data_IF_906022063362
#
_entry.id   IF_906022063362
#
_cell.length_a   1.000
_cell.length_b   1.000
_cell.length_c   1.000
_cell.angle_alpha   90.00
_cell.angle_beta   90.00
_cell.angle_gamma   90.00
#
_symmetry.space_group_name_H-M   'P 1'
#
loop_
_entity.id
_entity.type
_entity.pdbx_description
1 polymer ?
#
# COMPACT_ATOMS: atom_id res chain seq x y z
N UNK A 1 26.14 18.02 6.61
CA UNK A 1 25.40 19.26 7.00
C UNK A 1 24.18 19.26 6.26
N UNK A 2 22.87 19.00 6.92
CA UNK A 2 21.64 19.41 6.86
C UNK A 2 21.08 20.60 6.99
N UNK A 3 20.95 21.21 5.67
CA UNK A 3 20.25 22.50 6.49
C UNK A 3 18.80 22.54 6.46
N UNK A 4 18.22 22.51 7.35
CA UNK A 4 16.52 22.74 7.58
C UNK A 4 16.47 23.71 7.83
N UNK A 5 16.37 24.44 5.72
CA UNK A 5 15.31 25.48 6.04
C UNK A 5 13.59 25.73 6.29
N UNK A 6 13.58 26.22 7.74
CA UNK A 6 12.06 26.69 8.12
C UNK A 6 11.99 27.50 6.80
N UNK A 7 11.26 26.85 6.00
CA UNK A 7 10.59 27.95 4.84
C UNK A 7 9.39 28.46 5.59
N UNK A 8 9.01 29.93 5.78
CA UNK A 8 7.83 30.54 5.85
C UNK A 8 7.06 30.52 4.56
N UNK A 9 5.91 29.83 4.18
CA UNK A 9 5.64 29.78 2.89
C UNK A 9 4.69 30.46 2.99
N UNK A 10 4.85 31.94 2.77
CA UNK A 10 4.25 32.73 2.27
C UNK A 10 2.77 32.65 1.38
N UNK A 11 1.67 33.00 2.06
CA UNK A 11 0.21 32.36 1.98
C UNK A 11 -0.36 33.40 0.72
N UNK A 12 -0.89 33.22 -0.16
CA UNK A 12 -1.78 34.45 -1.16
C UNK A 12 -2.97 33.90 -1.16
N UNK A 13 -3.82 34.93 -0.57
CA UNK A 13 -4.76 35.56 0.22
C UNK A 13 -5.38 36.56 -1.60
N UNK A 14 -5.95 36.25 -2.51
CA UNK A 14 -6.82 36.94 -3.43
C UNK A 14 -7.92 37.58 -2.88
N UNK A 15 -8.55 38.60 -3.25
CA UNK A 15 -9.78 39.65 -3.18
C UNK A 15 -10.78 38.61 -4.16
N UNK A 16 -9.98 38.27 -5.78
CA UNK A 16 -10.83 37.76 -6.70
C UNK A 16 -10.37 36.41 -7.03
N UNK A 17 -11.26 35.23 -7.79
CA UNK A 17 -11.18 34.15 -7.82
C UNK A 17 -10.62 34.25 -9.38
N UNK A 18 -9.09 34.03 -9.48
CA UNK A 18 -8.32 33.95 -11.09
C UNK A 18 -8.05 32.64 -10.56
N UNK A 19 -8.38 31.84 -12.22
CA UNK A 19 -8.43 30.65 -12.50
C UNK A 19 -6.96 30.38 -14.05
N UNK A 20 -6.14 29.73 -14.20
CA UNK A 20 -5.85 29.44 -15.30
C UNK A 20 -4.22 30.57 -15.41
N UNK A 21 -3.86 30.44 -16.78
CA UNK A 21 -2.37 31.24 -17.04
C UNK A 21 -2.06 32.68 -17.31
N UNK A 22 -1.92 33.40 -16.41
CA UNK A 22 -1.42 34.27 -16.76
C UNK A 22 0.03 35.05 -17.24
N UNK A 23 0.31 35.68 -18.39
CA UNK A 23 1.75 35.48 -18.56
C UNK A 23 2.59 34.54 -18.29
N UNK A 24 3.53 34.44 -17.13
CA UNK A 24 3.98 33.36 -16.92
C UNK A 24 3.78 32.70 -15.61
N UNK A 25 2.55 33.00 -15.20
CA UNK A 25 2.29 32.04 -13.74
C UNK A 25 0.78 31.61 -14.16
N UNK A 26 0.80 30.34 -13.44
CA UNK A 26 -0.26 29.63 -13.38
C UNK A 26 -1.06 29.40 -11.88
N UNK A 27 -2.37 29.86 -11.93
CA UNK A 27 -3.38 30.08 -10.72
C UNK A 27 -4.33 28.57 -10.70
N UNK A 28 -4.63 28.18 -9.45
CA UNK A 28 -4.98 26.95 -9.74
C UNK A 28 -5.51 26.79 -8.26
N UNK A 29 -6.52 26.12 -7.94
CA UNK A 29 -6.74 25.89 -5.98
C UNK A 29 -5.83 24.14 -6.26
N UNK A 30 -5.34 24.33 -5.05
CA UNK A 30 -4.78 23.34 -3.82
C UNK A 30 -5.67 23.18 -2.54
N UNK A 31 -6.48 22.13 -2.39
CA UNK A 31 -7.31 22.10 -0.73
C UNK A 31 -7.80 22.91 -0.30
N UNK A 32 -8.84 24.04 -1.50
CA UNK A 32 -9.63 24.99 -1.06
C UNK A 32 -8.54 26.71 -1.02
N UNK A 33 -7.11 26.14 -1.43
CA UNK A 33 -6.32 27.54 -1.12
C UNK A 33 -5.85 27.66 -2.63
N UNK A 34 -5.71 29.06 -3.05
CA UNK A 34 -5.78 29.49 -4.52
C UNK A 34 -4.10 29.21 -4.06
N UNK A 35 -3.60 28.86 -4.90
CA UNK A 35 -1.82 28.38 -5.25
C UNK A 35 -1.45 29.20 -6.63
N UNK A 36 -0.52 29.73 -6.71
CA UNK A 36 0.25 30.37 -8.18
C UNK A 36 1.71 29.61 -7.91
N UNK A 37 1.72 29.49 -9.21
CA UNK A 37 3.18 28.55 -9.76
C UNK A 37 3.55 29.59 -11.00
N UNK A 38 4.68 29.53 -10.63
CA UNK A 38 5.45 30.56 -11.85
C UNK A 38 5.72 29.04 -13.01
N UNK A 39 5.08 29.33 -14.17
CA UNK A 39 5.24 28.21 -15.27
C UNK A 39 6.93 28.04 -15.49
N UNK A 40 7.42 26.82 -15.77
CA UNK A 40 8.95 26.41 -16.27
C UNK A 40 8.69 27.06 -17.82
N UNK A 41 9.61 28.05 -17.47
CA UNK A 41 10.40 28.66 -18.73
C UNK A 41 11.25 27.65 -19.61
N UNK A 42 11.14 27.45 -21.01
CA UNK A 42 11.85 26.62 -21.55
C UNK A 42 13.47 27.31 -21.75
N UNK A 43 14.03 26.36 -21.29
CA UNK A 43 15.79 26.54 -20.74
C UNK A 43 15.71 26.86 -22.39
N UNK A 44 16.46 27.94 -22.81
CA UNK A 44 17.44 28.21 -24.10
C UNK A 44 18.68 27.64 -23.98
N UNK A 45 19.11 27.02 -24.62
CA UNK A 45 20.75 25.95 -24.68
C UNK A 45 20.44 24.34 -25.09
N UNK A 46 21.60 23.67 -25.33
CA UNK A 46 21.69 22.43 -25.67
C UNK A 46 21.13 21.44 -24.29
N UNK A 47 20.62 20.64 -24.09
CA UNK A 47 20.69 19.68 -23.06
C UNK A 47 21.88 19.21 -22.57
N UNK A 48 21.83 19.72 -21.21
CA UNK A 48 23.15 18.56 -20.47
C UNK A 48 23.06 17.73 -20.68
N UNK A 49 23.94 16.61 -20.45
CA UNK A 49 24.13 15.04 -19.77
C UNK A 49 23.31 14.32 -18.69
N UNK A 50 22.98 15.45 -17.75
CA UNK A 50 22.45 15.07 -16.77
C UNK A 50 20.41 15.20 -17.29
N UNK A 51 20.23 15.97 -18.10
CA UNK A 51 18.98 16.21 -18.77
C UNK A 51 18.62 14.92 -19.92
N UNK A 52 20.04 14.72 -20.50
CA UNK A 52 20.01 13.46 -21.67
C UNK A 52 19.83 12.25 -20.97
N UNK A 53 20.50 12.01 -19.59
CA UNK A 53 20.02 10.13 -19.06
C UNK A 53 18.51 10.17 -18.45
N UNK A 54 18.02 11.60 -17.68
CA UNK A 54 17.01 11.91 -17.18
C UNK A 54 15.55 11.02 -18.67
N UNK A 55 15.86 12.30 -19.31
CA UNK A 55 14.93 11.41 -20.96
C UNK A 55 15.17 10.39 -20.78
N UNK A 56 15.96 9.65 -21.18
CA UNK A 56 15.88 8.18 -21.38
C UNK A 56 15.06 7.10 -20.54
N UNK A 57 15.47 7.55 -18.81
CA UNK A 57 14.89 6.93 -17.79
C UNK A 57 13.14 7.51 -18.17
N UNK A 58 12.88 8.39 -18.39
CA UNK A 58 11.14 8.61 -18.67
C UNK A 58 10.65 8.01 -19.86
N UNK A 59 11.51 7.67 -20.89
CA UNK A 59 10.77 6.98 -21.89
C UNK A 59 10.96 5.61 -21.49
N UNK A 60 11.43 4.81 -20.44
CA UNK A 60 11.27 3.57 -19.70
C UNK A 60 10.33 3.72 -18.89
N UNK A 61 10.41 4.54 -18.04
CA UNK A 61 8.95 4.89 -17.13
C UNK A 61 8.12 4.74 -17.43
N UNK A 62 7.57 5.34 -19.24
CA UNK A 62 6.61 5.37 -19.86
C UNK A 62 6.24 4.30 -20.44
N UNK A 63 6.86 3.58 -20.97
CA UNK A 63 6.67 2.54 -21.27
C UNK A 63 5.90 0.94 -20.13
N UNK A 64 6.53 1.25 -18.90
CA UNK A 64 6.35 0.70 -17.65
C UNK A 64 5.38 0.76 -17.34
N UNK A 65 5.01 2.44 -17.12
CA UNK A 65 4.15 2.57 -17.12
C UNK A 65 2.23 2.48 -17.70
N UNK A 66 2.54 1.91 -19.33
CA UNK A 66 1.64 1.78 -20.01
C UNK A 66 1.51 0.35 -19.79
N UNK A 67 2.55 -0.88 -19.66
CA UNK A 67 2.61 -2.05 -19.54
C UNK A 67 1.42 -1.94 -18.27
N UNK A 68 2.02 -1.59 -16.98
CA UNK A 68 1.04 -1.53 -15.93
C UNK A 68 -0.49 -1.12 -15.83
N UNK A 69 -0.58 0.06 -16.87
CA UNK A 69 -2.12 0.23 -17.23
C UNK A 69 -2.73 -1.07 -18.25
N UNK A 70 -2.03 -1.35 -19.19
CA UNK A 70 -2.52 -2.52 -19.68
C UNK A 70 -2.99 -4.03 -18.88
N UNK A 71 -2.00 -4.36 -17.73
CA UNK A 71 -2.34 -5.25 -16.91
C UNK A 71 -3.69 -4.79 -15.90
N UNK A 72 -3.34 -3.86 -15.47
CA UNK A 72 -5.13 -3.41 -14.32
C UNK A 72 -6.52 -3.26 -15.57
N UNK A 73 -6.00 -3.26 -16.83
CA UNK A 73 -7.03 -3.27 -17.73
C UNK A 73 -7.60 -4.86 -17.80
N UNK A 74 -6.58 -5.68 -17.77
CA UNK A 74 -6.71 -7.01 -18.34
C UNK A 74 -7.75 -7.56 -17.15
N UNK A 75 -6.98 -6.89 -15.70
CA UNK A 75 -7.29 -7.84 -14.59
C UNK A 75 -8.39 -6.71 -13.65
N UNK A 76 -9.24 -5.99 -14.79
CA UNK A 76 -10.25 -5.04 -13.99
C UNK A 76 -11.29 -5.37 -13.27
N UNK A 77 -11.83 -6.54 -13.45
CA UNK A 77 -12.54 -7.29 -12.48
C UNK A 77 -11.55 -7.65 -11.46
N UNK A 78 -11.16 -8.51 -11.03
CA UNK A 78 -10.03 -9.08 -10.11
C UNK A 78 -10.13 -7.85 -9.44
N UNK A 79 -9.25 -7.15 -10.03
CA UNK A 79 -9.05 -5.66 -9.04
C UNK A 79 -9.73 -4.86 -8.09
N UNK A 80 -11.26 -5.00 -8.52
CA UNK A 80 -12.19 -4.62 -8.43
C UNK A 80 -12.70 -4.58 -7.32
N UNK A 81 -12.78 -6.34 -7.02
CA UNK A 81 -13.14 -7.32 -6.45
C UNK A 81 -12.17 -7.26 -4.98
N UNK A 82 -10.90 -7.17 -4.96
CA UNK A 82 -10.21 -6.64 -4.13
C UNK A 82 -9.86 -5.53 -2.99
N UNK A 83 -10.77 -4.49 -3.76
CA UNK A 83 -11.11 -3.39 -2.84
C UNK A 83 -9.61 -2.45 -2.32
N UNK A 84 -8.22 -3.12 -2.96
CA UNK A 84 -7.32 -2.58 -1.84
C UNK A 84 -6.66 -0.73 -2.94
N UNK A 85 -7.38 0.06 -1.94
CA UNK A 85 -6.54 1.05 -2.53
C UNK A 85 -5.13 1.56 -3.30
N UNK A 86 -4.23 0.34 -2.56
CA UNK A 86 -2.93 0.89 -2.60
C UNK A 86 -2.26 -0.45 -3.99
N UNK A 87 -3.35 -1.33 -4.39
CA UNK A 87 -3.11 -2.20 -5.14
C UNK A 87 -1.99 -1.09 -6.78
N UNK A 88 -2.72 -0.31 -7.09
CA UNK A 88 -2.50 0.78 -8.24
C UNK A 88 -0.78 1.19 -8.12
N UNK A 89 -0.66 1.24 -6.74
CA UNK A 89 0.93 2.03 -6.42
C UNK A 89 1.85 0.56 -6.82
N UNK A 90 1.46 -0.55 -5.97
CA UNK A 90 2.34 -1.44 -6.03
C UNK A 90 2.32 -2.13 -7.15
N UNK A 91 1.29 -2.27 -8.53
CA UNK A 91 1.38 -2.97 -9.83
C UNK A 91 2.46 -1.90 -10.31
N UNK A 92 2.45 -0.74 -10.23
CA UNK A 92 3.23 0.37 -10.62
C UNK A 92 5.09 0.22 -10.43
N UNK A 93 4.77 -0.29 -9.16
CA UNK A 93 6.57 -0.41 -8.49
C UNK A 93 7.11 -1.97 -8.65
N UNK A 94 5.88 -2.88 -9.07
CA UNK A 94 6.43 -4.22 -10.19
C UNK A 94 6.98 -3.65 -11.25
N UNK A 95 6.31 -3.02 -12.15
CA UNK A 95 6.23 -3.10 -13.67
C UNK A 95 7.83 -1.84 -13.81
N UNK A 96 8.49 -1.16 -12.92
CA UNK A 96 9.42 -0.48 -13.05
C UNK A 96 10.30 -1.31 -12.33
N UNK A 97 10.05 -2.38 -11.16
CA UNK A 97 11.41 -3.43 -11.06
C UNK A 97 11.34 -4.58 -12.26
N UNK A 98 10.05 -5.03 -12.55
CA UNK A 98 10.67 -5.77 -13.83
C UNK A 98 11.42 -5.08 -15.06
N UNK A 99 11.17 -3.78 -15.24
CA UNK A 99 12.04 -3.17 -16.11
C UNK A 99 13.52 -2.54 -15.87
N UNK A 100 13.80 -2.99 -14.94
CA UNK A 100 15.35 -2.59 -14.11
C UNK A 100 15.57 -4.15 -14.62
N UNK A 101 15.18 -5.55 -14.90
CA UNK A 101 15.89 -6.74 -14.49
C UNK A 101 16.32 -6.87 -16.09
N UNK A 102 15.41 -6.03 -17.10
CA UNK A 102 16.04 -5.85 -18.55
C UNK A 102 17.58 -5.49 -18.77
N UNK A 103 18.32 -5.92 -19.51
CA UNK A 103 19.37 -6.14 -19.59
C UNK A 103 20.48 -5.22 -20.88
N UNK A 104 19.32 -4.39 -21.54
CA UNK A 104 19.21 -3.67 -22.41
C UNK A 104 19.98 -2.19 -22.05
N UNK A 105 20.39 -1.76 -22.80
CA UNK A 105 21.37 -0.07 -22.57
C UNK A 105 20.21 1.06 -21.60
N UNK A 106 20.68 2.03 -20.74
CA UNK A 106 19.41 2.88 -20.91
C UNK A 106 18.98 3.51 -21.76
N UNK A 107 17.49 3.62 -21.65
CA UNK A 107 16.45 4.40 -22.74
C UNK A 107 16.07 3.32 -23.10
N UNK A 108 16.70 2.01 -23.61
CA UNK A 108 15.89 0.79 -24.46
C UNK A 108 15.34 -0.27 -23.32
N UNK A 109 15.61 -0.26 -21.98
CA UNK A 109 14.99 -1.11 -21.26
C UNK A 109 13.33 -1.28 -21.75
N UNK A 110 12.92 -2.76 -21.44
CA UNK A 110 11.32 -2.97 -20.98
C UNK A 110 11.00 -3.99 -20.41
N UNK A 111 9.45 -4.06 -20.02
CA UNK A 111 8.96 -5.00 -19.17
C UNK A 111 9.10 -6.26 -19.78
N UNK A 112 9.22 -6.44 -20.77
CA UNK A 112 8.92 -7.73 -21.65
C UNK A 112 10.08 -8.19 -21.81
N UNK A 113 11.43 -7.39 -21.82
CA UNK A 113 12.87 -7.42 -21.65
C UNK A 113 12.90 -8.86 -20.38
N UNK A 114 12.64 -7.57 -19.63
CA UNK A 114 12.74 -8.15 -18.08
C UNK A 114 11.48 -8.99 -17.57
N UNK A 115 10.54 -9.92 -18.22
CA UNK A 115 10.12 -10.74 -18.23
C UNK A 115 10.94 -12.05 -18.75
N UNK A 116 11.72 -11.91 -19.76
CA UNK A 116 12.42 -13.16 -19.80
C UNK A 116 13.62 -13.66 -18.93
N UNK A 117 14.02 -12.47 -18.05
CA UNK A 117 14.79 -13.14 -17.46
C UNK A 117 14.60 -13.95 -16.23
N UNK A 118 15.28 -14.61 -15.49
CA UNK A 118 15.18 -14.79 -14.15
C UNK A 118 14.48 -14.26 -13.13
N UNK A 119 15.42 -13.10 -13.05
CA UNK A 119 14.53 -11.97 -11.44
C UNK A 119 13.72 -11.62 -11.91
N UNK A 120 13.72 -11.35 -13.02
CA UNK A 120 11.81 -10.62 -13.84
C UNK A 120 10.47 -11.89 -13.51
N UNK A 121 10.64 -12.91 -13.76
CA UNK A 121 9.72 -13.91 -13.30
C UNK A 121 9.76 -14.39 -12.07
N UNK A 122 10.87 -14.48 -11.31
CA UNK A 122 10.36 -14.14 -9.99
C UNK A 122 9.86 -12.97 -9.33
N UNK A 123 10.37 -11.91 -9.79
CA UNK A 123 9.47 -10.64 -9.06
C UNK A 123 8.27 -11.00 -9.68
N UNK A 124 7.77 -11.22 -10.69
CA UNK A 124 6.54 -11.56 -11.15
C UNK A 124 5.57 -12.74 -10.43
N UNK A 125 6.25 -13.64 -9.85
CA UNK A 125 5.93 -15.01 -9.41
C UNK A 125 5.70 -14.56 -7.52
N UNK A 126 6.18 -13.37 -7.34
CA UNK A 126 6.41 -13.32 -5.88
C UNK A 126 5.14 -12.08 -5.37
N UNK A 127 4.66 -11.75 -6.60
CA UNK A 127 3.58 -10.13 -6.69
C UNK A 127 2.61 -11.11 -5.90
N UNK A 128 2.25 -10.33 -4.62
CA UNK A 128 0.46 -10.43 -4.23
C UNK A 128 -0.22 -9.62 -4.48
N UNK A 129 -1.22 -9.58 -5.35
CA UNK A 129 -2.41 -8.78 -5.54
C UNK A 129 -3.25 -8.54 -4.67
N UNK A 130 -3.50 -9.70 -3.66
CA UNK A 130 -3.95 -9.06 -2.31
C UNK A 130 -2.70 -8.64 -0.93
N UNK A 131 -3.25 -7.62 -0.42
CA UNK A 131 -2.18 -7.23 0.48
C UNK A 131 -3.60 -7.90 2.20
N UNK A 132 -2.65 -9.14 2.85
CA UNK A 132 -3.50 -9.64 4.08
C UNK A 132 -3.33 -8.49 5.04
N UNK A 133 -4.71 -7.65 5.07
CA UNK A 133 -5.20 -7.14 6.47
C UNK A 133 -4.59 -7.50 7.72
N UNK A 134 -3.74 -6.94 8.31
CA UNK A 134 -3.51 -7.26 10.13
C UNK A 134 -4.96 -6.97 10.86
N UNK A 135 -5.27 -8.47 11.36
CA UNK A 135 -6.38 -8.54 12.26
C UNK A 135 -5.40 -8.08 13.73
N UNK A 136 -6.31 -6.88 13.95
CA UNK A 136 -6.00 -6.32 15.48
C UNK A 136 -7.28 -6.46 16.47
N UNK A 137 -6.71 -7.98 17.08
CA UNK A 137 -7.80 -8.40 18.18
C UNK A 137 -7.97 -7.85 19.46
N UNK A 138 -6.74 -6.88 19.43
CA UNK A 138 -6.99 -5.55 20.93
C UNK A 138 -8.08 -4.85 20.50
N UNK A 139 -8.73 -4.26 19.06
CA UNK A 139 -9.83 -3.37 19.32
C UNK A 139 -11.07 -4.45 19.74
N UNK A 140 -10.92 -5.89 19.56
CA UNK A 140 -12.24 -6.30 19.90
C UNK A 140 -12.43 -6.41 21.58
N UNK A 141 -11.51 -6.43 22.51
CA UNK A 141 -11.33 -6.09 23.86
C UNK A 141 -11.72 -4.84 24.50
N UNK A 142 -11.51 -3.78 23.50
CA UNK A 142 -10.91 -2.28 24.03
C UNK A 142 -12.90 -1.72 23.82
N UNK A 143 -13.26 -1.43 25.56
CA UNK A 143 -14.13 -0.79 26.21
C UNK A 143 -14.09 0.56 25.96
N UNK A 144 -15.27 1.27 25.52
CA UNK A 144 -15.69 2.22 25.67
C UNK A 144 -15.98 3.20 26.79
N UNK A 145 -15.47 4.18 27.97
CA UNK A 145 -15.75 4.20 29.56
C UNK A 145 -15.52 5.88 29.47
N UNK A 146 -15.93 7.12 29.21
CA UNK A 146 -15.90 8.41 29.70
C UNK A 146 -15.27 9.24 28.58
N UNK A 147 -15.06 8.85 27.51
CA UNK A 147 -14.82 9.59 26.02
C UNK A 147 -13.77 9.46 25.51
N UNK A 148 -13.04 8.03 26.42
CA UNK A 148 -11.58 7.31 26.43
C UNK A 148 -11.62 6.03 25.84
N UNK A 149 -11.20 5.96 25.02
CA UNK A 149 -11.22 4.42 24.85
C UNK A 149 -9.81 3.80 25.01
N UNK A 150 -10.40 2.62 26.06
CA UNK A 150 -9.31 1.98 27.02
C UNK A 150 -9.22 0.12 26.54
N UNK A 151 -8.34 0.02 26.58
CA UNK A 151 -7.79 -1.71 26.08
C UNK A 151 -7.66 -2.19 27.50
N UNK A 152 -7.98 -3.27 27.70
CA UNK A 152 -8.39 -4.68 28.71
C UNK A 152 -6.53 -4.35 29.38
N UNK A 153 -6.11 -4.05 28.48
CA UNK A 153 -4.41 -4.19 28.93
C UNK A 153 -3.75 -2.81 29.89
N UNK A 154 -4.52 -1.73 29.36
CA UNK A 154 -4.04 -0.86 30.35
C UNK A 154 -5.11 -0.47 31.80
N UNK A 155 -5.53 -1.43 32.16
CA UNK A 155 -6.32 -1.45 33.54
C UNK A 155 -5.68 -1.96 34.42
N UNK A 156 -4.47 -2.71 34.11
CA UNK A 156 -3.17 -3.22 35.44
C UNK A 156 -2.41 -2.29 35.89
N UNK A 157 -2.29 -1.11 35.31
CA UNK A 157 -1.61 -0.27 35.60
C UNK A 157 -2.18 0.90 36.49
N UNK A 158 -3.45 1.08 36.65
CA UNK A 158 -4.03 1.92 37.81
C UNK A 158 -3.70 1.79 38.85
N UNK A 159 -3.12 2.33 39.49
CA UNK A 159 -3.19 2.02 41.32
C UNK A 159 -4.49 1.93 41.97
N UNK A 160 -5.66 2.74 41.26
CA UNK A 160 -7.40 3.13 41.88
C UNK A 160 -8.04 1.08 41.53
N UNK A 161 -7.62 0.32 42.04
CA UNK A 161 -8.40 -0.79 42.51
C UNK A 161 -8.32 -1.58 43.02
N UNK A 162 -7.84 -1.48 44.44
CA UNK A 162 -7.62 -1.78 45.86
C UNK A 162 -8.90 -1.98 46.53
N UNK A 163 -9.58 -2.53 45.74
CA UNK A 163 -10.74 -2.62 46.92
C UNK A 163 -11.68 -4.15 46.50
N UNK A 164 -11.55 -5.07 46.91
CA UNK A 164 -12.21 -6.27 47.10
C UNK A 164 -12.61 -6.59 45.54
N UNK A 165 -12.84 -8.53 46.01
CA UNK A 165 -13.14 -9.46 45.15
C UNK A 165 -12.99 -9.42 44.05
N UNK A 166 -11.65 -9.97 43.91
CA UNK A 166 -11.32 -10.62 42.27
C UNK A 166 -10.88 -12.10 42.49
N UNK A 167 -11.36 -12.67 44.26
CA UNK A 167 -10.97 -13.94 44.16
C UNK A 167 -11.81 -14.68 43.97
N UNK A 168 -13.48 -14.29 44.03
CA UNK A 168 -14.17 -15.26 43.39
C UNK A 168 -14.52 -15.32 42.13
N UNK A 169 -13.90 -14.62 41.09
CA UNK A 169 -13.88 -14.90 39.71
C UNK A 169 -13.35 -15.99 39.08
N UNK A 170 -11.69 -16.00 40.10
CA UNK A 170 -10.99 -17.09 39.19
C UNK A 170 -11.04 -18.48 39.56
N UNK A 171 -12.36 -18.86 40.84
CA UNK A 171 -13.00 -20.28 40.76
C UNK A 171 -13.65 -21.34 40.12
N UNK A 172 -13.88 -20.26 38.88
CA UNK A 172 -15.52 -20.72 38.14
C UNK A 172 -14.54 -21.57 36.60
N UNK A 173 -13.70 -20.95 36.44
CA UNK A 173 -12.44 -21.26 34.99
C UNK A 173 -11.46 -22.59 35.00
N UNK A 174 -11.28 -23.33 36.37
CA UNK A 174 -10.35 -24.02 36.59
C UNK A 174 -10.67 -25.86 36.34
N UNK A 175 -12.27 -25.87 35.72
CA UNK A 175 -12.89 -26.78 35.58
C UNK A 175 -13.38 -27.28 34.19
N UNK A 176 -12.71 -27.84 32.81
CA UNK A 176 -13.47 -28.02 32.03
C UNK A 176 -12.67 -27.56 30.92
N UNK A 177 -11.85 -28.72 30.21
CA UNK A 177 -11.06 -28.88 29.22
C UNK A 177 -11.79 -28.93 27.70
N UNK A 178 -11.49 -29.34 26.51
CA UNK A 178 -10.97 -29.39 24.96
C UNK A 178 -12.17 -28.54 23.95
N UNK A 179 -10.72 -28.10 23.36
CA UNK A 179 -10.84 -27.67 21.54
C UNK A 179 -12.28 -27.52 21.31
N UNK A 180 -12.33 -26.36 20.56
CA UNK A 180 -12.96 -25.87 19.33
C UNK A 180 -12.35 -25.04 18.27
N UNK A 181 -11.32 -25.51 17.13
CA UNK A 181 -10.48 -25.18 16.27
C UNK A 181 -11.54 -25.54 14.98
N UNK A 182 -12.12 -23.52 14.77
CA UNK A 182 -12.96 -23.60 13.75
C UNK A 182 -13.35 -24.55 12.87
N UNK A 183 -14.94 -24.85 13.39
CA UNK A 183 -15.60 -26.09 12.49
C UNK A 183 -16.17 -25.48 11.01
N UNK A 184 -16.10 -24.38 10.49
CA UNK A 184 -16.14 -23.75 9.36
C UNK A 184 -14.96 -24.08 7.64
N UNK A 185 -14.18 -23.88 8.91
CA UNK A 185 -12.52 -24.49 7.96
C UNK A 185 -12.25 -25.47 7.48
N UNK A 186 -12.65 -26.59 8.19
CA UNK A 186 -12.64 -28.12 8.34
C UNK A 186 -13.78 -28.54 7.02
N UNK A 187 -14.77 -27.70 7.00
CA UNK A 187 -16.36 -27.41 5.84
C UNK A 187 -15.33 -27.45 4.14
N UNK A 188 -14.61 -26.39 4.55
CA UNK A 188 -13.99 -25.82 2.77
C UNK A 188 -12.78 -26.84 2.39
N UNK A 189 -12.10 -27.28 3.65
CA UNK A 189 -10.98 -28.00 3.21
C UNK A 189 -11.48 -29.26 2.88
N UNK A 190 -12.29 -30.21 3.18
CA UNK A 190 -12.88 -31.12 2.85
C UNK A 190 -13.55 -31.37 1.42
N UNK A 191 -14.45 -30.05 1.13
CA UNK A 191 -14.36 -30.11 -0.06
C UNK A 191 -13.93 -29.45 -1.68
N UNK A 192 -12.38 -28.79 -1.37
CA UNK A 192 -11.52 -28.71 -1.84
C UNK A 192 -10.87 -29.64 -2.15
N UNK A 193 -10.43 -30.98 -1.40
CA UNK A 193 -10.35 -32.11 -1.05
C UNK A 193 -11.65 -33.05 -1.73
N UNK A 194 -12.34 -33.16 -2.10
CA UNK A 194 -13.50 -33.88 -3.08
C UNK A 194 -13.31 -33.28 -3.83
N UNK A 195 -13.20 -32.13 -4.57
CA UNK A 195 -12.98 -31.85 -5.92
C UNK A 195 -11.53 -31.82 -6.81
N UNK A 196 -10.63 -32.47 -6.18
CA UNK A 196 -9.76 -32.83 -6.23
C UNK A 196 -7.92 -31.73 -6.43
N UNK A 197 -8.74 -30.41 -6.06
CA UNK A 197 -7.59 -29.23 -6.08
C UNK A 197 -6.47 -29.28 -4.98
N UNK A 198 -6.46 -30.21 -4.22
CA UNK A 198 -5.64 -30.44 -3.02
C UNK A 198 -4.71 -31.60 -3.48
N UNK A 199 -4.16 -32.07 -2.86
CA UNK A 199 -3.48 -33.69 -2.12
C UNK A 199 -2.76 -33.38 -0.39
N UNK A 200 -2.62 -34.78 0.24
CA UNK A 200 -2.94 -34.78 1.29
C UNK A 200 -1.21 -34.15 1.53
N UNK A 201 -0.43 -33.62 0.99
CA UNK A 201 0.57 -33.09 1.50
C UNK A 201 0.97 -31.67 1.46
N UNK A 202 -0.15 -30.76 0.03
CA UNK A 202 -0.42 -29.33 0.48
C UNK A 202 -1.13 -28.66 1.77
N UNK A 203 -1.73 -29.85 2.68
CA UNK A 203 -2.60 -29.49 3.82
C UNK A 203 -1.48 -29.65 4.97
N UNK A 204 -0.29 -30.06 4.90
CA UNK A 204 0.81 -30.53 5.53
C UNK A 204 1.20 -29.03 6.38
N UNK A 205 1.56 -28.06 5.21
CA UNK A 205 2.53 -26.95 4.89
C UNK A 205 1.58 -25.69 5.82
N UNK A 206 0.55 -25.53 6.41
CA UNK A 206 -0.33 -24.42 6.37
C UNK A 206 -1.47 -24.78 7.92
N UNK A 207 -1.11 -25.56 8.07
CA UNK A 207 -1.01 -26.28 10.41
C UNK A 207 0.12 -26.05 10.81
#
# INVERSE_FOLDING_TARGET
>A
MILSKNTIMGKVHSLFEISGKVGDYVFYELNGQQVIRKAPSKKKGPKTEAQKSVALQNTEFGKASSAGKMLRVALAEECSRLHDRYLYQRVSKLMLRLKSCDGAPVGSRTVQGGLTTGEGQAALANFHFQKVQKNFPQLLNAVYRQGIFVSLFSLLRTPILQSQNFRSILRQESSGAISMVYPKLKRVLRSLLKKGFATKRDLRICL
#
